data_IF_192176675845
#
_entry.id   IF_192176675845
#
_cell.length_a   1.000
_cell.length_b   1.000
_cell.length_c   1.000
_cell.angle_alpha   90.00
_cell.angle_beta   90.00
_cell.angle_gamma   90.00
#
_symmetry.space_group_name_H-M   'P 1'
#
loop_
_entity.id
_entity.type
_entity.pdbx_description
1 polymer ?
#
# COMPACT_ATOMS: atom_id res chain seq x y z
N UNK A 1 16.64 16.72 -13.22
CA UNK A 1 16.16 16.82 -11.99
C UNK A 1 16.65 16.23 -10.54
N UNK A 2 16.56 17.00 -10.06
CA UNK A 2 16.87 16.77 -8.62
C UNK A 2 16.49 15.59 -7.51
N UNK A 3 18.22 14.43 -7.69
CA UNK A 3 17.51 13.28 -7.14
C UNK A 3 17.32 13.74 -5.34
N UNK A 4 15.42 13.81 -5.50
CA UNK A 4 15.17 13.83 -4.10
C UNK A 4 15.22 12.33 -3.73
N UNK A 5 15.86 11.63 -3.05
CA UNK A 5 15.81 10.37 -2.27
C UNK A 5 15.23 10.63 -0.80
N UNK A 6 13.88 9.39 -0.67
CA UNK A 6 13.28 9.42 0.48
C UNK A 6 13.91 8.57 1.18
N UNK A 7 14.42 8.71 2.00
CA UNK A 7 15.35 7.71 3.16
C UNK A 7 13.75 7.46 3.89
N UNK A 8 13.85 6.03 4.31
CA UNK A 8 13.06 6.15 5.24
C UNK A 8 13.45 5.52 6.45
N UNK A 9 13.86 6.21 7.79
CA UNK A 9 13.91 5.32 8.91
C UNK A 9 13.81 4.14 9.19
N UNK A 10 15.23 3.92 10.08
CA UNK A 10 15.24 2.75 10.43
C UNK A 10 15.14 2.77 11.80
N UNK A 11 14.18 2.01 12.83
CA UNK A 11 13.86 1.96 14.24
C UNK A 11 14.26 0.76 14.55
N UNK A 12 14.34 0.23 16.06
CA UNK A 12 14.84 -0.85 16.27
C UNK A 12 14.37 -2.07 16.09
N UNK A 13 12.98 -2.23 15.57
CA UNK A 13 12.31 -3.42 15.34
C UNK A 13 12.51 -3.52 13.66
N UNK A 14 13.19 -3.26 13.00
CA UNK A 14 13.69 -3.15 11.50
C UNK A 14 14.63 -4.01 11.16
N UNK A 15 14.68 -4.54 10.81
CA UNK A 15 15.87 -5.33 9.85
C UNK A 15 16.24 -4.36 8.66
N UNK A 16 17.75 -4.08 8.95
CA UNK A 16 18.23 -3.14 7.97
C UNK A 16 18.12 -3.66 6.67
N UNK A 17 18.18 -4.45 6.42
CA UNK A 17 18.56 -5.05 4.92
C UNK A 17 16.98 -5.16 4.07
N UNK A 18 16.08 -5.31 5.19
CA UNK A 18 14.30 -4.91 4.55
C UNK A 18 14.24 -3.92 4.21
N UNK A 19 14.57 -2.69 5.04
CA UNK A 19 14.20 -1.20 4.70
C UNK A 19 15.16 -0.97 3.52
N UNK A 20 16.89 -1.16 3.83
CA UNK A 20 17.02 -1.25 2.31
C UNK A 20 16.53 -1.67 0.91
N UNK A 21 16.02 -2.50 0.63
CA UNK A 21 14.57 -3.05 -0.02
C UNK A 21 14.12 -1.76 -0.38
N UNK A 22 13.64 -1.80 0.29
CA UNK A 22 12.03 -0.65 0.52
C UNK A 22 12.82 0.87 -0.01
N UNK A 23 13.49 1.33 0.37
CA UNK A 23 14.41 2.37 0.00
C UNK A 23 14.79 2.37 -0.85
N UNK A 24 15.12 1.29 -1.85
CA UNK A 24 15.72 0.65 -3.24
C UNK A 24 14.54 1.09 -4.12
N UNK A 25 13.41 0.22 -3.97
CA UNK A 25 12.77 0.05 -4.82
C UNK A 25 11.73 1.59 -4.99
N UNK A 26 11.60 2.10 -3.65
CA UNK A 26 10.70 3.57 -3.31
C UNK A 26 11.75 4.54 -4.33
N UNK A 27 12.97 4.52 -4.47
CA UNK A 27 13.97 5.40 -4.99
C UNK A 27 13.65 5.56 -6.47
N UNK A 28 13.92 3.99 -6.74
CA UNK A 28 14.13 3.46 -8.11
C UNK A 28 13.00 3.56 -8.86
N UNK A 29 11.33 4.13 -8.42
CA UNK A 29 9.97 4.17 -8.69
C UNK A 29 10.20 5.45 -8.58
N UNK A 30 10.79 6.26 -8.02
CA UNK A 30 10.46 7.76 -8.02
C UNK A 30 11.75 8.35 -8.90
N UNK A 31 12.62 8.04 -9.12
CA UNK A 31 14.00 7.97 -10.31
C UNK A 31 13.12 7.95 -11.88
N UNK A 32 12.20 6.73 -12.28
CA UNK A 32 11.23 5.97 -13.56
C UNK A 32 10.49 6.95 -13.94
N UNK A 33 9.73 7.59 -13.12
CA UNK A 33 8.02 7.66 -13.15
C UNK A 33 8.02 9.28 -12.68
N UNK A 34 7.40 9.78 -13.35
CA UNK A 34 7.11 11.39 -13.05
C UNK A 34 5.91 11.50 -12.18
N UNK A 35 6.52 11.57 -11.00
CA UNK A 35 5.78 11.80 -9.53
C UNK A 35 6.34 13.01 -9.13
N UNK A 36 4.45 13.53 -8.47
CA UNK A 36 4.21 14.69 -7.71
C UNK A 36 4.28 14.73 -6.18
N UNK A 37 3.93 13.83 -6.18
CA UNK A 37 3.82 13.40 -4.64
C UNK A 37 3.98 12.10 -4.60
N UNK A 38 4.95 11.61 -2.94
CA UNK A 38 4.92 10.35 -2.33
C UNK A 38 4.49 10.39 -0.81
N UNK A 39 3.88 9.69 -0.48
CA UNK A 39 3.62 8.72 0.77
C UNK A 39 3.78 7.84 1.06
N UNK A 40 4.31 7.45 2.10
CA UNK A 40 5.15 6.18 3.13
C UNK A 40 4.66 6.18 4.47
N UNK A 41 4.42 4.82 4.87
CA UNK A 41 3.16 4.71 5.61
C UNK A 41 4.06 3.40 6.02
N UNK A 42 4.13 3.39 7.50
CA UNK A 42 4.78 1.92 8.06
C UNK A 42 3.89 1.50 9.12
N UNK A 43 3.42 -0.09 9.10
CA UNK A 43 2.22 -0.74 9.40
C UNK A 43 3.16 -1.61 10.52
N UNK A 44 2.47 -1.58 11.34
CA UNK A 44 2.57 -2.14 12.90
C UNK A 44 2.28 -3.70 12.47
N UNK A 45 3.26 -4.93 12.28
CA UNK A 45 3.24 -5.72 12.47
C UNK A 45 3.53 -6.46 10.53
N UNK A 46 3.21 -7.81 10.42
CA UNK A 46 3.65 -7.84 8.66
C UNK A 46 2.15 -7.86 8.14
N UNK A 47 1.77 -7.81 6.70
CA UNK A 47 0.87 -8.16 6.45
C UNK A 47 1.01 -8.31 4.60
N UNK A 48 0.15 -9.20 4.35
CA UNK A 48 -0.11 -10.00 3.45
C UNK A 48 -0.32 -9.52 1.90
N UNK A 49 -0.19 -10.22 1.05
CA UNK A 49 -1.22 -9.95 -0.46
C UNK A 49 -2.67 -9.75 -0.42
N UNK A 50 -3.64 -10.01 0.38
CA UNK A 50 -4.48 -9.92 0.74
C UNK A 50 -5.06 -8.49 0.78
N UNK A 51 -4.34 -7.95 1.28
CA UNK A 51 -4.58 -6.34 1.76
C UNK A 51 -4.45 -5.24 -0.10
N UNK A 52 -3.89 -6.27 -0.88
CA UNK A 52 -4.13 -5.29 -2.53
C UNK A 52 -5.31 -5.28 -2.79
N UNK A 53 -5.84 -4.12 -2.87
CA UNK A 53 -6.64 -3.42 -3.46
C UNK A 53 -8.41 -4.28 -2.89
N UNK A 54 -8.22 -4.48 -2.01
CA UNK A 54 -9.32 -4.93 -1.05
C UNK A 54 -9.90 -3.85 0.13
N UNK A 55 -10.95 -3.27 -0.28
CA UNK A 55 -12.02 -2.09 -0.29
C UNK A 55 -12.21 -2.41 1.08
N UNK A 56 -12.67 -3.02 1.47
CA UNK A 56 -13.48 -3.50 3.09
C UNK A 56 -14.94 -5.10 2.47
N UNK A 57 -15.63 -5.09 3.18
CA UNK A 57 -16.33 -6.33 3.54
C UNK A 57 -17.49 -5.36 3.20
N UNK A 58 -18.67 -6.02 2.06
CA UNK A 58 -20.09 -5.14 2.05
C UNK A 58 -20.93 -6.73 2.19
N UNK A 59 -22.21 -5.75 2.48
CA UNK A 59 -22.84 -6.77 2.99
C UNK A 59 -23.39 -7.01 1.21
N UNK A 60 -23.95 -8.52 1.00
CA UNK A 60 -24.89 -8.60 -0.36
C UNK A 60 -26.40 -9.32 0.20
N UNK A 61 -27.15 -8.77 -0.60
CA UNK A 61 -28.12 -10.12 -0.33
C UNK A 61 -27.82 -11.06 -0.88
N UNK A 62 -28.31 -11.85 0.12
CA UNK A 62 -28.36 -13.94 -0.85
C UNK A 62 -29.45 -13.93 -1.54
N UNK A 63 -29.95 -14.08 -2.72
CA UNK A 63 -30.99 -14.62 -3.44
C UNK A 63 -31.21 -15.97 -2.91
N UNK A 64 -31.90 -16.24 -1.78
CA UNK A 64 -32.97 -16.93 -1.11
C UNK A 64 -34.47 -16.96 -2.36
N UNK A 65 -34.29 -17.85 -2.57
CA UNK A 65 -35.55 -17.95 -3.21
C UNK A 65 -36.87 -18.57 -2.60
N UNK A 66 -37.23 -18.05 -1.53
CA UNK A 66 -38.04 -18.86 -0.73
C UNK A 66 -38.26 -17.39 0.41
N UNK A 67 -39.46 -17.30 1.14
CA UNK A 67 -40.37 -16.43 1.81
C UNK A 67 -39.88 -16.36 2.91
N UNK A 68 -38.56 -16.00 3.47
CA UNK A 68 -37.95 -16.16 5.09
C UNK A 68 -37.09 -14.56 4.71
N UNK A 69 -36.70 -14.66 5.91
CA UNK A 69 -35.85 -13.05 5.81
C UNK A 69 -34.11 -13.43 5.67
N UNK A 70 -33.90 -12.49 4.64
CA UNK A 70 -32.35 -13.41 4.29
C UNK A 70 -31.10 -13.05 5.36
N UNK A 71 -30.58 -14.02 5.26
CA UNK A 71 -29.27 -14.25 6.00
C UNK A 71 -28.21 -13.52 5.24
N UNK A 72 -27.56 -12.01 6.07
CA UNK A 72 -26.52 -11.52 5.10
C UNK A 72 -25.74 -12.05 5.67
N UNK A 73 -24.82 -12.01 3.82
CA UNK A 73 -23.56 -12.16 4.20
C UNK A 73 -22.78 -11.29 3.79
N UNK A 74 -21.03 -11.16 4.69
CA UNK A 74 -20.13 -10.45 4.60
C UNK A 74 -18.72 -10.76 3.21
N UNK A 75 -19.41 -10.20 2.25
CA UNK A 75 -18.35 -10.18 0.81
C UNK A 75 -17.28 -9.35 0.91
N UNK A 76 -15.48 -9.60 0.72
CA UNK A 76 -15.25 -8.79 0.27
C UNK A 76 -15.26 -8.37 -0.79
N UNK A 77 -15.39 -7.11 -0.71
CA UNK A 77 -15.78 -6.05 -1.95
C UNK A 77 -14.13 -5.95 -2.95
N UNK A 78 -14.14 -6.24 -4.04
CA UNK A 78 -13.39 -5.82 -4.95
C UNK A 78 -13.65 -4.87 -6.33
N UNK A 79 -13.86 -3.41 -5.61
CA UNK A 79 -15.02 -3.12 -6.63
C UNK A 79 -13.96 -2.32 -8.00
N UNK A 80 -14.27 -1.97 -9.16
CA UNK A 80 -13.65 -1.23 -10.00
C UNK A 80 -12.80 -0.05 -9.87
N UNK A 81 -13.08 0.47 -8.12
CA UNK A 81 -12.25 1.60 -7.91
C UNK A 81 -10.96 1.51 -6.86
N UNK A 82 -9.95 1.61 -7.36
CA UNK A 82 -9.08 0.97 -6.24
C UNK A 82 -8.92 2.21 -5.05
N UNK A 83 -9.38 1.61 -3.73
CA UNK A 83 -9.34 2.78 -2.28
C UNK A 83 -8.02 2.35 -1.83
N UNK A 84 -7.85 2.91 -0.89
CA UNK A 84 -6.55 3.01 0.21
C UNK A 84 -7.19 1.54 0.84
N UNK A 85 -6.25 0.83 1.16
CA UNK A 85 -6.49 -0.43 2.15
C UNK A 85 -6.86 -0.25 3.13
N UNK A 86 -8.17 -0.82 3.86
CA UNK A 86 -8.50 -0.30 5.09
C UNK A 86 -8.12 -0.76 6.49
N UNK A 87 -6.61 -0.31 6.13
CA UNK A 87 -5.55 -0.95 7.39
C UNK A 87 -6.40 -0.33 8.75
N UNK A 88 -6.53 -1.00 9.75
CA UNK A 88 -7.01 -0.22 11.17
C UNK A 88 -6.26 0.84 11.40
N UNK A 89 -6.42 2.11 12.05
CA UNK A 89 -5.41 3.20 12.31
C UNK A 89 -4.32 2.73 13.25
N UNK A 90 -4.62 1.93 14.59
CA UNK A 90 -4.34 1.51 15.33
C UNK A 90 -2.84 0.68 14.52
N UNK A 91 -2.93 -0.19 13.48
CA UNK A 91 -1.86 -0.19 12.67
C UNK A 91 -0.90 0.50 11.85
N UNK A 92 -1.21 2.37 11.67
CA UNK A 92 -0.12 2.95 11.42
C UNK A 92 0.60 3.04 12.58
N UNK A 93 1.41 2.87 11.92
CA UNK A 93 3.00 3.97 13.13
C UNK A 93 2.98 4.66 12.89
N UNK A 94 3.51 5.52 11.39
CA UNK A 94 3.56 6.56 11.28
C UNK A 94 3.25 6.59 9.99
N UNK A 95 3.06 8.10 8.54
CA UNK A 95 2.68 8.19 7.51
C UNK A 95 3.79 9.27 7.15
N UNK A 96 5.01 9.41 6.75
CA UNK A 96 5.60 10.59 5.38
C UNK A 96 4.93 11.08 4.22
N UNK A 97 5.05 12.85 4.05
CA UNK A 97 4.34 12.94 3.08
C UNK A 97 5.91 13.62 2.11
N UNK A 98 5.89 13.64 0.78
CA UNK A 98 6.70 14.51 0.19
C UNK A 98 6.30 14.72 -1.04
N UNK A 99 6.37 16.17 -1.20
CA UNK A 99 6.13 17.15 -2.66
C UNK A 99 7.32 17.31 -3.45
N UNK A 100 7.60 16.70 -4.44
CA UNK A 100 8.40 16.67 -5.38
C UNK A 100 8.48 18.26 -6.29
N UNK A 101 7.17 18.15 -6.52
CA UNK A 101 6.38 19.55 -7.72
C UNK A 101 6.91 20.82 -6.74
N UNK A 102 7.03 20.22 -5.23
CA UNK A 102 7.02 21.66 -4.15
C UNK A 102 5.72 22.13 -3.54
N UNK A 103 4.76 22.14 -4.86
CA UNK A 103 2.99 22.49 -4.52
C UNK A 103 2.51 21.72 -3.51
N UNK A 104 2.18 21.94 -2.42
CA UNK A 104 1.29 21.29 -1.40
C UNK A 104 -0.32 20.74 -2.08
N UNK A 105 -0.77 20.14 -2.30
CA UNK A 105 -1.59 19.48 -2.85
C UNK A 105 -2.70 18.54 -1.23
N UNK A 106 -3.35 19.77 -1.00
CA UNK A 106 -4.53 19.04 0.20
C UNK A 106 -5.09 17.90 0.48
N UNK A 107 -5.76 17.34 -0.82
CA UNK A 107 -5.82 16.40 -0.84
C UNK A 107 -5.24 15.22 -0.68
N UNK A 108 -4.02 15.28 -1.27
CA UNK A 108 -2.86 14.19 -0.41
C UNK A 108 -2.40 14.19 1.13
N UNK A 109 -3.00 14.89 1.57
CA UNK A 109 -2.74 15.24 2.86
C UNK A 109 -3.45 14.15 3.70
N UNK A 110 -4.74 14.48 3.26
CA UNK A 110 -6.21 13.92 3.57
C UNK A 110 -5.66 12.17 4.15
N UNK A 111 -5.88 12.29 5.45
CA UNK A 111 -5.74 10.90 6.64
C UNK A 111 -6.08 9.85 5.39
N UNK A 112 -5.27 8.70 5.10
CA UNK A 112 -5.65 7.38 4.24
C UNK A 112 -6.35 6.52 5.22
N UNK A 113 -5.99 5.98 6.45
CA UNK A 113 -6.54 5.50 7.47
C UNK A 113 -6.92 5.53 8.63
N UNK A 114 -8.31 5.91 8.70
CA UNK A 114 -8.98 6.78 9.89
C UNK A 114 -10.30 5.61 10.18
N UNK A 115 -10.61 5.74 11.58
CA UNK A 115 -11.90 4.74 11.98
C UNK A 115 -12.93 5.34 11.25
N UNK A 116 -13.44 4.10 10.60
CA UNK A 116 -14.71 4.24 9.71
C UNK A 116 -15.07 2.68 9.24
N UNK A 117 -16.48 2.76 8.56
CA UNK A 117 -16.74 1.05 8.32
C UNK A 117 -16.50 0.48 6.71
N UNK A 118 -16.30 -0.24 6.53
CA UNK A 118 -16.00 -0.74 5.21
C UNK A 118 -16.69 0.35 4.15
N UNK A 119 -18.42 0.40 4.31
CA UNK A 119 -18.67 1.31 3.67
C UNK A 119 -18.09 2.16 3.24
N UNK A 120 -17.98 3.74 4.10
CA UNK A 120 -17.09 4.66 4.57
C UNK A 120 -15.61 4.72 3.42
N UNK A 121 -15.74 3.34 3.78
CA UNK A 121 -13.73 2.81 3.17
C UNK A 121 -14.02 3.16 1.02
N UNK A 122 -15.30 2.85 0.51
CA UNK A 122 -15.61 2.52 -0.51
C UNK A 122 -15.18 4.27 -1.39
N UNK A 123 -15.34 5.06 -0.22
CA UNK A 123 -15.09 6.53 -0.37
C UNK A 123 -13.85 6.90 -0.61
N UNK A 124 -13.01 6.18 0.32
CA UNK A 124 -11.51 6.45 0.47
C UNK A 124 -10.75 6.35 -1.25
N UNK A 125 -11.08 6.81 -2.25
CA UNK A 125 -10.76 6.46 -3.39
C UNK A 125 -9.49 6.86 -3.33
N UNK A 126 -7.98 5.99 -4.46
CA UNK A 126 -6.50 6.37 -4.71
C UNK A 126 -6.67 7.64 -5.64
N UNK A 127 -7.94 7.45 -7.02
CA UNK A 127 -7.44 8.59 -7.54
C UNK A 127 -8.05 10.07 -7.18
N UNK A 128 -8.90 10.05 -6.27
CA UNK A 128 -8.94 11.52 -5.22
C UNK A 128 -7.88 12.32 -4.76
N UNK A 129 -6.95 11.55 -4.49
CA UNK A 129 -6.27 12.37 -3.92
C UNK A 129 -4.89 12.94 -4.49
N UNK A 130 -4.43 12.42 -5.64
CA UNK A 130 -3.53 12.72 -6.40
C UNK A 130 -3.80 11.91 -7.99
N UNK A 131 -3.41 13.41 -8.72
CA UNK A 131 -3.31 12.52 -10.09
C UNK A 131 -1.45 11.90 -10.91
N UNK A 132 -0.80 12.08 -10.08
CA UNK A 132 0.93 11.64 -9.83
C UNK A 132 1.42 11.09 -8.85
N UNK A 133 0.80 10.35 -8.00
CA UNK A 133 1.10 10.14 -6.40
C UNK A 133 1.58 8.85 -6.67
N UNK A 134 2.42 8.38 -5.45
CA UNK A 134 3.18 7.27 -5.36
C UNK A 134 2.68 7.17 -3.47
N UNK A 135 2.12 6.19 -3.45
CA UNK A 135 1.68 5.10 -2.18
C UNK A 135 2.60 4.37 -2.03
N UNK A 136 2.89 4.11 -0.56
CA UNK A 136 4.18 2.30 -0.03
C UNK A 136 3.42 2.42 1.37
N UNK A 137 2.99 1.84 1.37
CA UNK A 137 2.99 0.98 2.70
C UNK A 137 4.10 -0.58 2.87
N UNK A 138 4.69 -0.54 4.02
CA UNK A 138 5.65 -1.68 4.42
C UNK A 138 5.48 -1.87 5.77
N UNK A 139 5.96 -3.17 6.27
CA UNK A 139 5.59 -3.81 7.32
C UNK A 139 6.85 -3.59 8.50
N UNK A 140 6.32 -3.31 9.85
CA UNK A 140 7.62 -3.16 10.95
C UNK A 140 7.73 -4.57 11.40
N UNK A 141 8.63 -4.68 12.28
CA UNK A 141 8.63 -5.93 13.18
C UNK A 141 9.19 -6.90 11.91
N UNK A 142 10.14 -6.14 11.31
CA UNK A 142 10.99 -7.39 10.60
C UNK A 142 12.03 -8.21 10.62
N UNK A 143 12.30 -7.51 11.70
CA UNK A 143 14.17 -8.01 12.63
C UNK A 143 12.99 -9.73 13.12
N UNK A 144 12.21 -9.15 13.66
CA UNK A 144 11.56 -10.72 15.00
C UNK A 144 10.60 -11.22 13.91
N UNK A 145 10.19 -10.79 13.23
CA UNK A 145 8.94 -11.85 12.24
C UNK A 145 10.21 -12.37 11.20
N UNK A 146 11.37 -11.84 10.49
CA UNK A 146 12.11 -12.78 9.44
C UNK A 146 11.28 -12.20 7.99
N UNK A 147 10.29 -11.39 8.03
CA UNK A 147 9.10 -11.14 7.06
C UNK A 147 8.49 -9.79 7.24
N UNK A 148 8.73 -9.30 5.69
CA UNK A 148 8.67 -8.02 5.67
C UNK A 148 7.48 -7.80 4.19
N UNK A 149 6.10 -7.20 4.35
CA UNK A 149 5.59 -6.83 3.31
C UNK A 149 5.25 -5.33 2.39
N UNK A 150 5.72 -5.08 1.49
CA UNK A 150 6.07 -4.06 0.88
C UNK A 150 4.46 -3.84 -0.31
N UNK A 151 3.66 -2.78 -0.30
CA UNK A 151 2.38 -2.38 -1.00
C UNK A 151 2.65 -1.25 -1.83
N UNK A 152 2.50 -1.18 -3.23
CA UNK A 152 2.79 0.25 -3.61
C UNK A 152 1.68 0.54 -4.46
N UNK A 153 1.01 1.65 -4.38
CA UNK A 153 0.08 2.02 -5.06
C UNK A 153 0.67 3.10 -6.16
N UNK A 154 0.40 3.07 -7.46
CA UNK A 154 0.55 4.44 -8.27
C UNK A 154 -0.46 5.02 -8.82
N UNK A 155 -0.62 6.29 -8.75
CA UNK A 155 -1.65 7.09 -9.90
C UNK A 155 -0.64 7.63 -10.68
N UNK A 156 -1.31 8.01 -12.32
CA UNK A 156 -0.39 8.36 -13.05
C UNK A 156 -1.38 8.53 -14.37
N UNK A 157 -1.44 9.71 -14.61
CA UNK A 157 -2.11 9.64 -16.60
C UNK A 157 -3.51 8.66 -16.34
N UNK A 158 -4.59 9.07 -15.29
CA UNK A 158 -5.84 8.17 -15.34
C UNK A 158 -5.97 6.88 -14.91
N UNK A 159 -4.85 6.25 -14.51
CA UNK A 159 -4.75 4.97 -14.38
C UNK A 159 -4.14 4.80 -12.98
N UNK A 160 -4.26 3.93 -12.44
CA UNK A 160 -3.98 3.18 -10.93
C UNK A 160 -3.16 1.87 -10.89
N UNK A 161 -2.22 1.85 -11.04
CA UNK A 161 -1.04 0.39 -11.37
C UNK A 161 -1.13 0.64 -9.02
N UNK A 162 -1.28 -0.77 -9.12
CA UNK A 162 -0.94 -1.44 -7.61
C UNK A 162 -0.21 -2.51 -7.87
N UNK A 163 0.71 -2.99 -6.86
CA UNK A 163 1.24 -4.70 -6.60
C UNK A 163 1.92 -4.09 -4.92
N UNK A 164 1.62 -5.27 -4.78
CA UNK A 164 2.60 -6.45 -3.38
C UNK A 164 3.57 -7.10 -3.61
N UNK A 165 4.38 -7.25 -2.45
CA UNK A 165 6.06 -8.06 -2.81
C UNK A 165 6.49 -8.82 -1.44
N UNK A 166 5.95 -9.58 -1.06
CA UNK A 166 6.52 -10.31 0.16
C UNK A 166 8.16 -10.89 -0.06
N UNK A 167 8.99 -10.29 1.12
CA UNK A 167 10.48 -10.68 1.74
C UNK A 167 10.39 -11.62 2.81
N UNK A 168 10.98 -12.64 2.90
CA UNK A 168 11.42 -13.43 3.66
C UNK A 168 13.10 -12.97 4.56
N UNK A 169 13.04 -13.15 5.41
CA UNK A 169 14.89 -13.30 5.62
C UNK A 169 15.05 -14.78 6.32
N UNK A 170 15.55 -15.94 5.22
CA UNK A 170 16.76 -16.60 5.37
C UNK A 170 17.49 -16.56 5.86
N UNK A 171 18.46 -16.50 5.02
CA UNK A 171 20.54 -16.05 5.20
C UNK A 171 20.43 -14.95 5.23
N UNK A 172 19.97 -14.84 3.93
CA UNK A 172 19.59 -13.26 3.26
C UNK A 172 18.00 -12.83 3.24
N UNK A 173 17.95 -11.80 2.93
CA UNK A 173 16.43 -10.85 2.39
C UNK A 173 16.18 -11.48 1.41
N UNK A 174 14.94 -12.60 0.76
CA UNK A 174 14.58 -13.07 -0.54
C UNK A 174 13.35 -12.49 -0.78
N UNK A 175 12.83 -12.29 -1.94
CA UNK A 175 11.57 -11.77 -2.38
C UNK A 175 11.22 -13.44 -2.62
N UNK A 176 9.98 -13.33 -2.13
CA UNK A 176 8.88 -14.66 -1.67
C UNK A 176 7.68 -14.62 -2.49
N UNK A 177 7.28 -13.56 -2.55
CA UNK A 177 5.77 -13.59 -3.54
C UNK A 177 5.86 -12.12 -4.05
N UNK A 178 5.12 -11.70 -5.21
CA UNK A 178 4.77 -10.80 -6.19
C UNK A 178 3.18 -10.75 -6.42
N UNK A 179 2.34 -9.76 -6.51
CA UNK A 179 0.63 -9.87 -7.17
C UNK A 179 0.96 -8.24 -7.58
N UNK A 180 0.74 -8.21 -8.60
CA UNK A 180 0.09 -7.15 -9.36
C UNK A 180 1.60 -6.68 -10.46
N UNK A 181 1.88 -7.00 -9.93
CA UNK A 181 3.58 -6.78 -10.74
C UNK A 181 4.53 -8.38 -11.02
N UNK A 182 5.31 -8.09 -12.33
CA UNK A 182 6.11 -9.32 -12.75
C UNK A 182 6.98 -9.11 -12.03
N UNK A 183 8.30 -10.64 -11.46
CA UNK A 183 9.29 -10.84 -10.70
C UNK A 183 10.43 -10.42 -11.81
N UNK A 184 10.32 -10.19 -13.07
CA UNK A 184 11.51 -9.58 -13.50
C UNK A 184 11.76 -8.06 -13.33
N UNK A 185 10.46 -7.52 -13.46
CA UNK A 185 10.40 -6.22 -13.30
C UNK A 185 11.07 -5.54 -11.69
N UNK A 186 10.19 -6.23 -10.70
CA UNK A 186 10.60 -6.14 -9.26
C UNK A 186 12.29 -6.12 -9.42
N UNK A 187 13.09 -7.13 -9.66
CA UNK A 187 14.49 -7.58 -9.67
C UNK A 187 15.25 -6.24 -10.11
N UNK A 188 14.61 -5.80 -11.31
CA UNK A 188 15.23 -4.90 -12.22
C UNK A 188 14.88 -3.48 -11.28
N UNK A 189 14.12 -3.35 -10.16
CA UNK A 189 14.43 -2.06 -9.68
C UNK A 189 15.25 -2.38 -7.99
N UNK A 190 15.99 -3.60 -8.14
CA UNK A 190 16.42 -4.39 -6.78
C UNK A 190 17.79 -3.96 -7.24
N UNK A 191 17.91 -3.67 -8.28
CA UNK A 191 19.57 -3.54 -9.23
C UNK A 191 20.23 -2.56 -9.00
#
# INVERSE_FOLDING_TARGET
>A
MKNKLFKIPIDETDSQGFVDIVNVISTSISKREELNEVSITKIKNWFDHKWLNYSGKAVVPFESGGLLPVNESLEPKWKSKITAPPFNPNRILWRRNYFISGQINGKFLNRLHRNQTSEWNLQNRMADKSDMGLYIWYSSNSKINKRGGLMIYRTGFGKITTWYASFEKRNNWKLMQTKGIEIGKLKGMLK
#
